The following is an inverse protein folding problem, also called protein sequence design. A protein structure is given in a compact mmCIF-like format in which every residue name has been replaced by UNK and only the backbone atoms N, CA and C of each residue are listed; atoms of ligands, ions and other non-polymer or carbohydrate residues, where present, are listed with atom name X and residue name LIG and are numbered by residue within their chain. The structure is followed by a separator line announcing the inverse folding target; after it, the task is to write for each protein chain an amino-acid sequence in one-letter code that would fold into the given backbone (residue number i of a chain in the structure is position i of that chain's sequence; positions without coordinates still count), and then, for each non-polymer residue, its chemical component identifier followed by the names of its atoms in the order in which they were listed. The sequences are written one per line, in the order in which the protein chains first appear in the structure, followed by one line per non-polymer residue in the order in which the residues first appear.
data_IF_173985756257
#
_entry.id   IF_173985756257
#
_cell.length_a   1.000
_cell.length_b   1.000
_cell.length_c   1.000
_cell.angle_alpha   90.00
_cell.angle_beta   90.00
_cell.angle_gamma   90.00
#
_symmetry.space_group_name_H-M   'P 1'
#
loop_
_entity.id
_entity.type
_entity.pdbx_description
1 polymer ?
#
# COMPACT_ATOMS: atom_id res chain seq x y z
N UNK A 1 7.28 13.37 -1.85
CA UNK A 1 7.83 12.71 -3.15
C UNK A 1 7.84 13.63 -4.18
N UNK A 2 7.09 14.61 -4.50
CA UNK A 2 7.06 15.56 -5.21
C UNK A 2 8.88 16.64 -5.15
N UNK A 3 8.27 17.04 -4.44
CA UNK A 3 9.47 17.90 -3.75
C UNK A 3 11.56 17.34 -3.62
N UNK A 4 11.17 15.63 -3.76
CA UNK A 4 12.28 15.13 -3.92
C UNK A 4 12.60 14.96 -5.16
N UNK A 5 11.69 14.64 -6.41
CA UNK A 5 11.75 14.35 -7.30
C UNK A 5 11.78 15.87 -8.32
N UNK A 6 11.39 16.51 -8.05
CA UNK A 6 11.69 17.90 -8.88
C UNK A 6 12.18 19.28 -7.36
N UNK A 7 13.69 19.07 -7.05
CA UNK A 7 13.80 20.22 -5.93
C UNK A 7 13.51 21.37 -5.94
N UNK A 8 13.17 22.01 -7.65
CA UNK A 8 13.58 23.04 -8.55
C UNK A 8 12.09 23.67 -8.03
N UNK A 9 11.17 22.86 -7.69
CA UNK A 9 9.93 22.79 -7.88
C UNK A 9 9.25 24.13 -6.71
N UNK A 10 9.02 25.56 -7.11
CA UNK A 10 8.13 26.99 -6.37
C UNK A 10 7.71 26.51 -4.99
N UNK A 11 6.94 25.33 -5.21
CA UNK A 11 6.16 24.67 -3.66
C UNK A 11 7.05 23.76 -3.14
N UNK A 12 8.35 23.61 -2.97
CA UNK A 12 9.27 22.85 -2.58
C UNK A 12 9.58 23.22 -0.86
N UNK A 13 9.52 24.37 -0.83
CA UNK A 13 9.87 25.22 0.54
C UNK A 13 8.62 25.13 1.52
N UNK A 14 7.18 25.40 0.80
CA UNK A 14 6.18 25.39 1.68
C UNK A 14 5.62 23.89 2.25
N UNK A 15 6.51 22.96 0.82
CA UNK A 15 5.64 21.32 1.34
C UNK A 15 6.65 21.30 2.69
N UNK A 16 7.96 21.65 2.48
CA UNK A 16 8.74 21.13 4.05
C UNK A 16 8.30 21.89 4.91
N UNK A 17 7.84 23.33 4.90
CA UNK A 17 7.43 24.41 6.21
C UNK A 17 6.02 23.34 6.99
N UNK A 18 5.38 22.83 5.55
CA UNK A 18 3.85 22.20 6.15
C UNK A 18 4.43 20.61 6.68
N UNK A 19 5.45 20.08 6.13
CA UNK A 19 5.56 18.92 7.33
C UNK A 19 6.83 19.15 7.91
N UNK A 20 7.11 20.15 8.47
CA UNK A 20 7.87 20.57 9.75
C UNK A 20 6.98 20.99 11.02
N UNK A 21 5.94 21.75 10.21
CA UNK A 21 4.59 21.91 11.11
C UNK A 21 3.86 21.01 11.65
N UNK A 22 3.60 19.88 10.70
CA UNK A 22 2.18 19.03 10.85
C UNK A 22 3.42 17.26 11.46
N UNK A 23 4.19 17.17 11.30
CA UNK A 23 5.07 15.42 11.32
C UNK A 23 6.49 15.83 12.54
N UNK A 24 5.25 16.98 13.61
CA UNK A 24 5.80 16.29 14.60
C UNK A 24 5.68 15.56 16.04
N UNK A 25 6.36 15.40 16.72
CA UNK A 25 5.57 14.10 18.10
C UNK A 25 4.53 14.11 18.55
N UNK A 26 4.55 15.34 19.18
CA UNK A 26 3.32 15.95 19.77
C UNK A 26 1.81 15.49 19.29
N UNK A 27 1.69 15.60 17.75
CA UNK A 27 0.85 15.62 16.68
C UNK A 27 0.39 14.03 16.64
N UNK A 28 1.92 13.58 16.39
CA UNK A 28 1.48 11.89 16.38
C UNK A 28 0.71 11.31 17.78
N UNK A 29 1.51 11.89 18.65
CA UNK A 29 1.04 11.15 19.93
C UNK A 29 -0.64 11.29 19.86
N UNK A 30 -0.89 12.88 19.74
CA UNK A 30 -2.44 12.66 19.40
C UNK A 30 -3.10 11.37 18.64
N UNK A 31 -2.63 11.58 17.10
CA UNK A 31 -3.10 9.91 16.30
C UNK A 31 -2.82 8.66 17.18
N UNK A 32 -1.85 8.56 17.68
CA UNK A 32 -1.85 7.30 18.58
C UNK A 32 -3.06 6.94 19.52
N UNK A 33 -3.47 8.17 19.88
CA UNK A 33 -4.06 8.39 21.07
C UNK A 33 -5.70 7.96 20.48
N UNK A 34 -5.83 8.54 19.42
CA UNK A 34 -6.92 8.35 18.61
C UNK A 34 -7.27 7.13 17.87
N UNK A 35 -6.13 6.20 17.82
CA UNK A 35 -5.77 4.85 17.10
C UNK A 35 -6.19 3.53 18.26
N UNK A 36 -6.15 4.17 19.73
CA UNK A 36 -5.91 3.32 20.49
C UNK A 36 -7.55 3.70 21.68
N UNK A 37 -8.80 4.39 20.91
CA UNK A 37 -9.94 4.37 21.28
C UNK A 37 -11.17 3.12 20.66
N UNK A 38 -11.88 3.11 22.14
CA UNK A 38 -12.97 1.71 21.47
C UNK A 38 -13.50 2.07 20.33
N UNK A 39 -13.73 1.16 19.48
CA UNK A 39 -14.15 1.28 18.26
C UNK A 39 -13.18 1.59 16.74
N UNK A 40 -11.96 1.67 17.07
CA UNK A 40 -10.96 2.54 16.38
C UNK A 40 -10.20 1.36 15.70
N UNK A 41 -10.37 0.35 15.98
CA UNK A 41 -9.51 -0.79 15.18
C UNK A 41 -9.93 -1.01 13.85
N UNK A 42 -11.06 -0.53 13.13
CA UNK A 42 -10.86 -0.59 11.62
C UNK A 42 -10.65 0.55 11.20
N UNK A 43 -10.47 1.75 11.47
CA UNK A 43 -10.07 3.20 11.38
C UNK A 43 -9.13 3.23 10.42
N UNK A 44 -9.95 3.63 9.18
CA UNK A 44 -9.09 3.55 7.47
C UNK A 44 -8.34 2.31 7.01
N UNK A 45 -8.91 1.24 7.54
CA UNK A 45 -8.54 -0.36 6.91
C UNK A 45 -9.03 -0.50 5.76
N UNK A 46 -8.06 -1.13 4.43
CA UNK A 46 -6.68 -1.48 4.66
C UNK A 46 -5.43 0.11 4.21
N UNK A 47 -6.69 0.82 3.63
CA UNK A 47 -5.96 1.93 2.83
C UNK A 47 -4.92 3.13 3.08
N UNK A 48 -5.43 3.70 4.45
CA UNK A 48 -5.14 4.61 5.21
C UNK A 48 -3.87 4.18 5.69
N UNK A 49 -3.84 2.25 6.53
CA UNK A 49 -2.96 2.25 7.21
C UNK A 49 -1.54 1.65 6.21
N UNK A 50 -1.87 1.38 4.49
CA UNK A 50 -0.81 1.46 3.58
C UNK A 50 -0.47 2.48 3.32
N UNK A 51 -1.14 3.31 2.84
CA UNK A 51 -0.48 5.25 3.17
C UNK A 51 0.50 6.14 4.50
N UNK A 52 0.16 5.41 5.45
CA UNK A 52 1.15 5.90 6.30
C UNK A 52 2.63 5.13 6.25
N UNK A 53 2.50 3.58 5.70
CA UNK A 53 3.31 3.23 5.52
C UNK A 53 4.41 3.71 4.84
N UNK A 54 3.57 4.25 3.41
CA UNK A 54 4.41 4.23 2.38
C UNK A 54 4.91 5.91 2.57
N UNK A 55 4.17 6.39 3.30
CA UNK A 55 4.63 7.91 3.71
C UNK A 55 5.72 8.01 4.88
N UNK A 56 5.75 7.34 5.42
CA UNK A 56 6.99 6.76 6.82
C UNK A 56 8.05 6.62 5.84
N UNK A 57 8.02 5.68 4.80
CA UNK A 57 8.87 5.61 3.77
C UNK A 57 9.68 6.16 2.52
N UNK A 58 8.57 6.85 2.68
CA UNK A 58 9.37 8.14 1.67
C UNK A 58 10.14 9.39 2.20
N UNK A 59 9.74 9.48 3.87
CA UNK A 59 9.93 10.53 4.69
C UNK A 59 11.44 9.78 4.96
N UNK A 60 11.70 8.64 5.28
CA UNK A 60 12.93 7.97 5.23
C UNK A 60 14.09 8.13 4.78
N UNK A 61 13.63 8.82 3.75
CA UNK A 61 14.48 9.31 2.27
C UNK A 61 15.06 10.63 2.38
N UNK A 62 14.99 11.41 3.62
CA UNK A 62 15.05 12.91 3.31
C UNK A 62 15.48 13.26 4.67
N UNK A 63 16.82 13.99 4.56
CA UNK A 63 17.61 14.21 5.99
C UNK A 63 16.30 15.79 6.80
N UNK A 64 15.90 14.85 7.58
CA UNK A 64 14.89 15.22 8.21
C UNK A 64 14.44 14.50 9.38
N UNK A 65 13.70 15.07 10.43
CA UNK A 65 13.15 14.55 11.61
C UNK A 65 12.05 13.99 11.13
N UNK A 66 11.05 14.04 10.23
CA UNK A 66 9.67 14.03 10.44
C UNK A 66 9.25 12.30 9.81
N UNK A 67 10.95 11.02 9.65
CA UNK A 67 10.22 9.92 9.60
C UNK A 67 10.87 9.34 10.95
N UNK A 68 11.42 9.69 11.95
CA UNK A 68 11.73 9.54 13.35
C UNK A 68 10.13 9.96 14.14
N UNK A 69 9.41 10.93 13.97
CA UNK A 69 8.65 11.55 14.49
C UNK A 69 7.17 10.50 14.29
N UNK A 70 7.25 10.15 12.84
CA UNK A 70 6.26 9.24 11.97
C UNK A 70 6.01 7.87 12.76
N UNK A 71 7.43 7.59 12.79
CA UNK A 71 7.65 6.04 12.97
C UNK A 71 6.81 5.35 14.06
N UNK A 72 6.76 5.89 15.31
CA UNK A 72 5.39 5.07 16.32
C UNK A 72 4.27 5.27 15.84
N UNK A 73 3.43 5.77 14.62
CA UNK A 73 2.49 5.16 14.39
C UNK A 73 2.34 4.60 12.95
N UNK A 74 3.63 4.62 12.23
CA UNK A 74 3.58 3.35 11.30
C UNK A 74 4.08 2.14 12.05
N UNK A 75 4.72 1.64 13.04
CA UNK A 75 4.39 1.13 13.76
C UNK A 75 3.24 0.41 14.12
N UNK A 76 2.29 1.42 15.09
CA UNK A 76 1.27 0.67 15.20
C UNK A 76 0.04 0.23 13.83
N UNK A 77 0.51 0.88 12.72
CA UNK A 77 -0.43 0.79 11.85
C UNK A 77 0.29 -1.01 11.64
N UNK A 78 1.21 -1.15 11.06
CA UNK A 78 2.56 -2.30 11.15
C UNK A 78 1.60 -3.58 12.18
N UNK A 79 1.37 -3.49 13.23
CA UNK A 79 0.83 -4.41 14.43
C UNK A 79 -0.71 -5.09 13.83
N UNK A 80 -1.10 -3.62 13.01
CA UNK A 80 -2.62 -3.91 12.90
C UNK A 80 -3.14 -4.73 11.57
N UNK A 81 -1.88 -5.14 10.64
CA UNK A 81 -1.62 -5.46 9.62
C UNK A 81 -1.92 -7.13 10.15
N UNK A 82 -0.45 -7.29 10.83
CA UNK A 82 0.24 -8.29 11.82
C UNK A 82 -1.40 -9.10 11.77
N UNK A 83 -2.27 -7.93 12.69
CA UNK A 83 -2.87 -8.87 13.36
C UNK A 83 -4.26 -9.24 12.19
N UNK A 84 -4.69 -8.40 11.30
CA UNK A 84 -5.41 -8.03 10.28
C UNK A 84 -5.42 -9.10 9.14
N UNK A 85 -4.29 -9.52 8.87
CA UNK A 85 -4.01 -10.46 7.52
C UNK A 85 -4.39 -12.10 7.99
N UNK A 86 -3.83 -11.84 9.10
CA UNK A 86 -4.30 -13.71 9.42
C UNK A 86 -5.79 -14.27 9.70
N UNK A 87 -6.62 -12.78 9.84
CA UNK A 87 -7.85 -12.67 9.68
C UNK A 87 -8.72 -13.33 8.90
N UNK A 88 -8.44 -12.96 7.96
CA UNK A 88 -8.69 -12.26 6.40
C UNK A 88 -8.84 -13.51 5.75
N UNK A 89 -9.82 -14.23 5.59
CA UNK A 89 -10.70 -15.62 4.62
C UNK A 89 -9.80 -15.27 3.04
N UNK A 90 -10.04 -14.39 2.68
CA UNK A 90 -9.85 -14.35 1.24
C UNK A 90 -9.76 -12.48 1.27
N UNK A 91 -9.32 -12.22 0.15
CA UNK A 91 -9.11 -10.29 -0.49
C UNK A 91 -10.25 -10.09 -0.89
N UNK A 92 -10.46 -8.63 -0.15
CA UNK A 92 -11.06 -7.91 -0.96
C UNK A 92 -10.90 -7.44 -2.23
N UNK A 93 -11.13 -7.80 -3.43
CA UNK A 93 -10.80 -7.22 -4.60
C UNK A 93 -11.38 -5.74 -5.35
N UNK A 94 -11.99 -4.99 -4.87
CA UNK A 94 -13.22 -4.23 -5.64
C UNK A 94 -12.00 -3.05 -5.62
N UNK A 95 -12.03 -2.64 -6.85
CA UNK A 95 -11.40 -1.09 -7.01
C UNK A 95 -11.41 0.56 -5.77
N UNK A 96 -11.89 0.10 -4.97
CA UNK A 96 -11.64 1.41 -3.74
C UNK A 96 -10.87 1.17 -2.29
N UNK A 97 -11.39 2.05 -1.70
CA UNK A 97 -10.53 2.52 -0.56
C UNK A 97 -10.39 0.34 0.22
N UNK A 98 -10.89 -0.74 0.20
CA UNK A 98 -11.06 -1.64 0.77
C UNK A 98 -10.46 -2.62 -0.07
N UNK A 99 -9.86 -2.20 -0.98
CA UNK A 99 -8.71 -2.85 -2.46
C UNK A 99 -7.46 -3.43 -1.36
N UNK A 100 -7.40 -5.06 -1.36
CA UNK A 100 -6.06 -5.26 -0.37
C UNK A 100 -5.01 -5.94 -1.31
N UNK A 101 -4.95 -6.01 -2.26
CA UNK A 101 -3.69 -5.82 -3.39
C UNK A 101 -3.18 -4.35 -3.71
N UNK A 102 -3.79 -3.50 -3.41
CA UNK A 102 -2.91 -2.27 -3.75
C UNK A 102 -2.68 -1.60 -2.35
N UNK A 103 -3.43 -1.96 -1.01
CA UNK A 103 -2.99 -1.71 0.29
C UNK A 103 -1.81 -2.44 0.78
N UNK A 104 -1.41 -3.71 0.73
CA UNK A 104 -0.37 -4.68 0.31
C UNK A 104 1.14 -4.07 -0.95
N UNK A 105 0.56 -3.84 -1.77
CA UNK A 105 1.73 -3.17 -2.22
C UNK A 105 2.10 -2.20 -1.62
N UNK A 106 1.64 -1.08 -1.36
CA UNK A 106 2.38 -0.33 -0.39
C UNK A 106 3.14 -0.61 1.33
N UNK A 107 2.26 -1.21 1.61
CA UNK A 107 3.00 -2.26 3.15
C UNK A 107 3.95 -2.69 2.66
N UNK A 108 4.05 -4.12 1.49
CA UNK A 108 4.79 -4.60 1.62
C UNK A 108 6.29 -3.92 1.25
N UNK A 109 6.51 -2.96 0.48
CA UNK A 109 7.68 -2.16 0.20
C UNK A 109 8.19 -1.42 1.76
N UNK A 110 7.25 -0.64 2.16
CA UNK A 110 7.57 -0.76 3.86
C UNK A 110 8.05 -1.70 4.74
N UNK A 111 7.41 -2.61 4.79
CA UNK A 111 7.82 -3.78 5.54
C UNK A 111 9.09 -4.60 5.38
N UNK A 112 9.52 -4.78 3.72
CA UNK A 112 10.74 -5.12 3.06
C UNK A 112 12.01 -4.65 3.45
N UNK A 113 12.40 -2.94 4.46
CA UNK A 113 12.67 -2.27 5.17
C UNK A 113 12.63 -2.56 6.91
N UNK A 114 11.53 -2.51 7.15
CA UNK A 114 11.19 -2.20 8.73
C UNK A 114 10.76 -3.13 9.46
N UNK A 115 10.27 -4.00 8.79
CA UNK A 115 9.62 -5.64 9.48
C UNK A 115 9.39 -6.53 8.27
N UNK A 116 10.59 -7.65 8.82
CA UNK A 116 10.80 -9.03 7.95
C UNK A 116 9.56 -9.82 7.97
N UNK A 117 9.13 -9.89 8.99
CA UNK A 117 8.08 -10.59 9.67
C UNK A 117 6.71 -10.46 9.02
N UNK A 118 6.21 -8.55 8.90
CA UNK A 118 5.15 -8.33 8.43
C UNK A 118 5.27 -8.59 6.58
N UNK A 119 6.61 -8.73 6.20
CA UNK A 119 6.74 -8.42 4.85
C UNK A 119 6.70 -10.43 4.35
N UNK A 120 7.07 -10.83 4.81
CA UNK A 120 7.11 -12.55 4.91
C UNK A 120 5.69 -12.69 4.94
N UNK A 121 4.63 -12.59 6.11
CA UNK A 121 3.53 -12.53 5.89
C UNK A 121 2.72 -12.21 4.66
N UNK A 122 2.84 -11.08 4.47
CA UNK A 122 2.35 -10.31 3.18
C UNK A 122 2.57 -10.93 1.89
N UNK A 123 3.99 -11.73 1.56
CA UNK A 123 4.25 -12.69 0.32
C UNK A 123 3.61 -13.92 0.68
N UNK A 124 3.54 -14.66 1.74
CA UNK A 124 2.84 -15.67 2.01
C UNK A 124 1.46 -15.40 1.56
N UNK A 125 0.47 -14.42 1.90
CA UNK A 125 -0.78 -14.12 1.94
C UNK A 125 -1.11 -13.93 0.48
N UNK A 126 -0.09 -12.97 -0.17
CA UNK A 126 -0.63 -12.66 -1.75
C UNK A 126 -0.45 -13.97 -2.44
N UNK A 127 0.84 -15.19 -2.56
CA UNK A 127 0.65 -16.29 -2.50
C UNK A 127 -0.77 -16.90 -2.88
N UNK A 128 -0.96 -17.21 -1.00
CA UNK A 128 -2.29 -18.12 -1.12
C UNK A 128 -3.79 -17.92 -1.65
N UNK A 129 -3.72 -16.03 -1.92
CA UNK A 129 -4.95 -15.19 -2.41
C UNK A 129 -4.94 -14.96 -3.78
N UNK A 130 -4.05 -14.94 -4.95
CA UNK A 130 -3.54 -14.59 -5.84
C UNK A 130 -2.68 -15.40 -7.40
N UNK A 131 -2.14 -16.00 -6.59
CA UNK A 131 -1.09 -16.91 -7.87
C UNK A 131 -1.68 -17.82 -8.06
N UNK A 132 -2.78 -18.74 -8.08
CA UNK A 132 -3.39 -19.26 -8.80
C UNK A 132 -4.95 -18.54 -9.70
N UNK A 133 -4.66 -17.43 -9.62
CA UNK A 133 -5.90 -16.35 -10.42
C UNK A 133 -5.23 -16.72 -11.97
N UNK A 134 -6.62 -16.71 -12.92
CA UNK A 134 -6.55 -16.92 -14.57
C UNK A 134 -7.30 -16.47 -15.34
N UNK A 135 -7.60 -15.46 -16.55
CA UNK A 135 -8.28 -15.04 -17.46
C UNK A 135 -9.17 -13.86 -16.46
N UNK A 136 -8.10 -12.79 -15.53
CA UNK A 136 -9.47 -11.95 -14.96
C UNK A 136 -10.31 -11.50 -16.06
N UNK A 137 -11.66 -11.18 -15.75
CA UNK A 137 -13.15 -10.74 -16.45
C UNK A 137 -12.46 -9.03 -15.86
N UNK A 138 -12.09 -8.41 -16.78
CA UNK A 138 -11.43 -6.61 -16.57
C UNK A 138 -13.35 -6.07 -17.41
N UNK A 139 -13.94 -5.98 -15.97
CA UNK A 139 -15.53 -5.31 -16.20
C UNK A 139 -14.49 -3.92 -15.38
N UNK A 140 -13.71 -3.72 -15.24
CA UNK A 140 -13.42 -2.99 -14.51
C UNK A 140 -12.96 -1.50 -15.34
N UNK A 141 -12.34 0.08 -14.23
CA UNK A 141 -13.02 0.07 -13.05
C UNK A 141 -14.53 -0.04 -13.40
N UNK A 142 -15.08 -0.10 -11.99
CA UNK A 142 -16.54 -0.64 -12.02
C UNK A 142 -16.94 1.13 -12.07
N UNK A 143 -18.31 1.44 -11.81
CA UNK A 143 -18.62 3.10 -12.14
C UNK A 143 -18.54 3.84 -10.41
N UNK A 144 -18.08 2.82 -9.48
CA UNK A 144 -17.50 3.67 -8.27
C UNK A 144 -16.30 2.91 -7.90
N UNK A 145 -15.64 2.89 -8.83
CA UNK A 145 -14.15 2.67 -8.30
C UNK A 145 -13.34 3.20 -9.25
N UNK A 146 -12.00 3.64 -8.17
CA UNK A 146 -10.80 4.60 -8.63
C UNK A 146 -9.74 3.89 -8.97
N UNK A 147 -9.94 2.59 -8.86
CA UNK A 147 -8.60 2.13 -8.96
C UNK A 147 -8.74 0.93 -10.08
N UNK A 148 -8.06 0.18 -10.59
CA UNK A 148 -8.55 -0.84 -11.44
C UNK A 148 -8.01 -2.20 -10.63
N UNK A 149 -9.20 -3.01 -9.69
CA UNK A 149 -8.27 -4.26 -9.46
C UNK A 149 -7.63 -5.52 -10.13
N UNK A 150 -7.38 -5.55 -11.09
CA UNK A 150 -6.47 -6.05 -11.75
C UNK A 150 -5.29 -5.59 -11.85
N UNK A 151 -5.80 -4.61 -12.18
CA UNK A 151 -4.15 -3.89 -12.04
C UNK A 151 -3.61 -3.42 -10.93
N UNK A 152 -4.23 -3.45 -9.93
CA UNK A 152 -3.63 -3.26 -8.51
C UNK A 152 -2.96 -4.88 -7.91
N UNK A 153 -3.57 -6.12 -8.50
CA UNK A 153 -3.20 -7.20 -8.42
C UNK A 153 -1.99 -7.46 -9.12
N UNK A 154 -2.04 -7.18 -10.24
CA UNK A 154 -0.78 -7.70 -10.78
C UNK A 154 0.20 -6.50 -10.61
N UNK A 155 0.02 -5.89 -9.99
CA UNK A 155 1.14 -4.44 -9.34
C UNK A 155 1.79 -5.40 -8.41
N UNK A 156 1.13 -6.10 -7.21
CA UNK A 156 1.26 -6.67 -6.27
C UNK A 156 2.01 -8.40 -6.40
N UNK A 157 1.60 -8.90 -7.29
CA UNK A 157 2.25 -10.02 -7.64
C UNK A 157 3.46 -10.03 -8.47
N UNK A 158 3.58 -8.44 -9.09
CA UNK A 158 4.64 -7.96 -9.51
C UNK A 158 6.40 -7.72 -8.78
N UNK A 159 5.53 -7.72 -7.32
CA UNK A 159 6.85 -7.41 -6.57
C UNK A 159 7.12 -8.88 -5.11
N UNK A 160 5.97 -9.34 -5.71
CA UNK A 160 6.40 -10.97 -4.65
C UNK A 160 7.06 -12.13 -5.81
N UNK A 161 6.55 -12.36 -6.95
CA UNK A 161 6.92 -13.17 -7.68
C UNK A 161 8.21 -12.74 -8.29
N UNK A 162 9.46 -13.45 -8.80
CA UNK A 162 10.76 -13.01 -9.93
C UNK A 162 10.14 -12.90 -10.71
N UNK A 163 10.72 -12.07 -12.00
CA UNK A 163 10.67 -11.73 -13.20
C UNK A 163 9.79 -13.03 -14.49
N UNK A 164 10.36 -14.15 -14.17
CA UNK A 164 10.11 -14.70 -15.07
C UNK A 164 8.68 -15.84 -14.41
N UNK A 165 8.50 -16.15 -12.99
CA UNK A 165 7.41 -16.13 -12.68
C UNK A 165 6.03 -15.40 -12.85
N UNK A 166 6.51 -14.36 -12.79
CA UNK A 166 5.61 -12.85 -12.67
C UNK A 166 5.03 -13.01 -14.77
N UNK A 167 6.21 -13.08 -15.26
CA UNK A 167 5.75 -13.13 -16.49
C UNK A 167 4.66 -14.05 -17.18
N UNK A 168 4.86 -15.47 -16.89
CA UNK A 168 4.03 -16.62 -16.88
C UNK A 168 2.65 -16.04 -15.93
N UNK A 169 2.52 -15.80 -15.15
CA UNK A 169 1.32 -15.62 -14.10
C UNK A 169 0.54 -14.22 -15.02
N UNK A 170 0.72 -13.48 -15.30
CA UNK A 170 0.64 -12.92 -15.97
C UNK A 170 0.05 -12.90 -17.43
N UNK A 171 0.84 -13.58 -18.00
CA UNK A 171 0.31 -13.85 -19.01
C UNK A 171 -0.84 -14.56 -18.87
N UNK A 172 -1.29 -15.55 -18.28
CA UNK A 172 -2.35 -16.55 -17.55
C UNK A 172 -3.49 -15.20 -16.80
N UNK A 173 -3.18 -14.32 -16.35
CA UNK A 173 -4.14 -13.40 -15.51
C UNK A 173 -4.69 -12.33 -16.92
N UNK A 174 -4.31 -12.10 -17.47
CA UNK A 174 -4.41 -11.14 -18.07
C UNK A 174 -3.91 -11.92 -20.01
N UNK A 175 -4.64 -13.14 -20.19
CA UNK A 175 -4.24 -13.30 -21.31
C UNK A 175 -4.45 -12.75 -22.35
N UNK A 176 -5.42 -11.36 -22.46
CA UNK A 176 -5.65 -10.71 -24.05
C UNK A 176 -5.01 -9.03 -23.70
N UNK A 177 -4.20 -9.20 -22.64
CA UNK A 177 -3.43 -7.26 -22.53
C UNK A 177 -2.72 -6.91 -23.54
N UNK A 178 -1.61 -8.11 -24.10
CA UNK A 178 -0.97 -7.89 -25.37
C UNK A 178 -1.99 -7.17 -26.72
N UNK A 179 -3.21 -7.61 -27.19
CA UNK A 179 -4.37 -7.47 -27.69
C UNK A 179 -4.73 -5.77 -27.20
N UNK A 180 -4.30 -5.02 -26.26
CA UNK A 180 -4.99 -4.23 -25.44
C UNK A 180 -6.47 -4.40 -25.06
N UNK A 181 -6.55 -5.58 -24.65
CA UNK A 181 -7.94 -5.95 -23.87
C UNK A 181 -7.89 -6.15 -22.68
N UNK A 182 -8.62 -5.58 -21.25
CA UNK A 182 -10.01 -5.06 -21.94
C UNK A 182 -9.23 -3.43 -22.28
N UNK A 183 -9.96 -3.06 -22.98
CA UNK A 183 -9.65 -1.25 -23.74
C UNK A 183 -9.96 -0.33 -22.54
N UNK A 184 -10.34 -0.99 -21.35
CA UNK A 184 -10.10 -0.11 -19.98
C UNK A 184 -8.94 0.17 -19.38
N UNK A 185 -7.98 -0.58 -19.62
CA UNK A 185 -6.87 -0.72 -19.18
C UNK A 185 -6.17 0.24 -19.48
#
# INVERSE_FOLDING_TARGET
RLARLYPAMPETAAIWARADAMLVPEKVAGELAYLQRPGAAGFERPYGWAWLLALHEELARHDGPWAAAVEPLARAFAARFHAFLPKLTYPIRVGTHFNISFALTLAHRWAKAHDPALHAQIEARARDWFFDDRDCQAWEPGGDEFLSPALAEALLMSRVLDRDAFAAWFAAFLPRAAQGQPGTL
#
